data_IF_196079531621
#
_entry.id   IF_196079531621
#
_cell.length_a   1.000
_cell.length_b   1.000
_cell.length_c   1.000
_cell.angle_alpha   90.00
_cell.angle_beta   90.00
_cell.angle_gamma   90.00
#
_symmetry.space_group_name_H-M   'P 1'
#
loop_
_entity.id
_entity.type
_entity.pdbx_description
1 polymer ?
#
# COMPACT_ATOMS: atom_id res chain seq x y z
N UNK A 1 -7.03 -31.04 3.24
CA UNK A 1 -7.91 -30.26 3.45
C UNK A 1 -7.02 -29.17 4.85
N UNK A 2 -5.72 -28.97 4.26
CA UNK A 2 -5.12 -28.64 5.87
C UNK A 2 -4.55 -27.15 4.95
N UNK A 3 -4.03 -26.73 3.97
CA UNK A 3 -2.38 -26.33 3.02
C UNK A 3 -3.36 -24.76 3.09
N UNK A 4 -4.84 -24.40 3.08
CA UNK A 4 -5.10 -22.78 3.22
C UNK A 4 -5.66 -22.46 4.05
N UNK A 5 -5.04 -22.98 5.24
CA UNK A 5 -4.94 -22.18 6.45
C UNK A 5 -3.57 -21.67 6.70
N UNK A 6 -2.18 -21.65 6.28
CA UNK A 6 -1.45 -21.41 6.30
C UNK A 6 -1.38 -19.91 5.80
N UNK A 7 -2.20 -19.43 4.55
CA UNK A 7 -1.77 -18.35 3.66
C UNK A 7 -2.61 -17.26 4.13
N UNK A 8 -3.48 -17.36 4.89
CA UNK A 8 -4.86 -16.79 4.97
C UNK A 8 -4.92 -16.03 6.64
N UNK A 9 -4.91 -14.30 6.76
CA UNK A 9 -5.41 -14.10 8.34
C UNK A 9 -6.57 -14.24 8.55
N UNK A 10 -6.75 -15.58 9.84
CA UNK A 10 -7.56 -15.82 10.40
C UNK A 10 -9.20 -14.47 10.67
N UNK A 11 -8.15 -13.40 10.87
CA UNK A 11 -9.50 -12.18 11.27
C UNK A 11 -10.03 -11.74 10.68
N UNK A 12 -9.20 -11.17 8.87
CA UNK A 12 -10.06 -10.80 7.91
C UNK A 12 -10.28 -11.71 6.41
N UNK A 13 -9.77 -12.86 6.72
CA UNK A 13 -9.78 -13.71 5.65
C UNK A 13 -8.47 -13.20 4.74
N UNK A 14 -7.87 -12.31 4.85
CA UNK A 14 -7.13 -12.11 3.68
C UNK A 14 -5.99 -13.04 3.23
N UNK A 15 -5.13 -12.83 2.08
CA UNK A 15 -3.70 -13.26 2.56
C UNK A 15 -2.71 -12.54 3.39
N UNK A 16 -2.21 -13.28 4.14
CA UNK A 16 -1.28 -13.01 5.35
C UNK A 16 -0.23 -12.74 4.40
N UNK A 17 1.05 -11.94 5.64
CA UNK A 17 2.56 -11.81 5.08
C UNK A 17 3.18 -12.90 4.18
N UNK A 18 3.10 -14.36 4.55
CA UNK A 18 3.86 -14.90 3.58
C UNK A 18 3.10 -15.05 2.38
N UNK A 19 1.91 -15.53 2.53
CA UNK A 19 1.41 -15.59 1.18
C UNK A 19 1.29 -13.87 -0.18
N UNK A 20 1.66 -12.93 1.30
CA UNK A 20 2.00 -11.56 -0.12
C UNK A 20 3.36 -11.65 -0.78
N UNK A 21 4.32 -12.25 0.35
CA UNK A 21 6.21 -12.48 0.20
C UNK A 21 5.67 -13.06 -1.09
N UNK A 22 5.45 -14.09 -1.50
CA UNK A 22 5.25 -15.54 -2.35
C UNK A 22 4.72 -14.80 -3.92
N UNK A 23 3.57 -13.87 -3.46
CA UNK A 23 2.88 -13.37 -5.08
C UNK A 23 3.90 -11.83 -5.44
N UNK A 24 4.00 -11.19 -4.52
CA UNK A 24 5.26 -10.04 -5.13
C UNK A 24 6.41 -10.87 -5.79
N UNK A 25 7.15 -11.61 -5.06
CA UNK A 25 8.18 -12.10 -5.95
C UNK A 25 7.45 -12.95 -7.66
N UNK A 26 6.50 -13.20 -7.44
CA UNK A 26 5.99 -14.02 -8.59
C UNK A 26 5.25 -12.61 -9.67
N UNK A 27 4.94 -11.72 -9.26
CA UNK A 27 4.25 -10.84 -10.00
C UNK A 27 5.71 -9.67 -10.32
N UNK A 28 6.88 -9.59 -9.73
CA UNK A 28 7.78 -9.27 -9.89
C UNK A 28 8.85 -9.90 -11.02
N UNK A 29 8.58 -10.64 -11.32
CA UNK A 29 9.25 -12.06 -12.11
C UNK A 29 8.32 -11.73 -13.85
N UNK A 30 6.77 -11.79 -13.15
CA UNK A 30 6.18 -11.46 -14.48
C UNK A 30 6.37 -10.18 -14.88
N UNK A 31 6.13 -9.36 -14.31
CA UNK A 31 6.16 -7.87 -14.12
C UNK A 31 7.60 -7.21 -15.35
N UNK A 32 9.04 -8.11 -15.03
CA UNK A 32 10.29 -8.07 -15.70
C UNK A 32 10.06 -8.46 -17.05
N UNK A 33 9.32 -9.83 -16.93
CA UNK A 33 9.48 -11.03 -18.19
C UNK A 33 8.90 -9.84 -19.07
N UNK A 34 7.71 -9.53 -19.27
CA UNK A 34 6.39 -8.95 -20.28
C UNK A 34 7.10 -7.36 -19.96
N UNK A 35 8.19 -6.39 -19.30
CA UNK A 35 7.57 -5.33 -19.44
C UNK A 35 6.66 -4.42 -18.87
N UNK A 36 5.77 -5.04 -18.33
CA UNK A 36 4.95 -4.42 -17.47
C UNK A 36 4.95 -4.07 -15.92
N UNK A 37 4.43 -2.62 -15.80
CA UNK A 37 4.47 -1.89 -14.45
C UNK A 37 3.92 -2.58 -13.50
N UNK A 38 4.25 -2.53 -12.25
CA UNK A 38 3.54 -3.64 -11.05
C UNK A 38 3.48 -2.02 -9.77
N UNK A 39 3.10 -1.86 -9.54
CA UNK A 39 3.01 -0.96 -8.22
C UNK A 39 2.87 -1.49 -6.76
N UNK A 40 2.98 -1.21 -5.70
CA UNK A 40 2.86 -1.83 -3.91
C UNK A 40 2.28 -0.78 -3.88
N UNK A 41 1.87 -0.67 -2.83
CA UNK A 41 0.93 0.51 -1.55
C UNK A 41 1.11 -0.04 -0.23
N UNK A 42 2.05 0.28 1.03
CA UNK A 42 1.55 -0.25 2.03
C UNK A 42 0.53 0.82 3.09
N UNK A 43 0.18 0.43 3.41
CA UNK A 43 -1.72 1.34 4.34
C UNK A 43 -1.20 0.99 5.65
N UNK A 44 -1.56 1.92 6.24
CA UNK A 44 -1.25 1.78 7.64
C UNK A 44 -2.55 2.56 7.81
N UNK A 45 -3.65 2.17 9.44
CA UNK A 45 -4.63 2.88 9.74
C UNK A 45 -4.42 3.68 10.95
N UNK A 46 -4.31 4.69 10.64
CA UNK A 46 -3.70 5.77 11.49
C UNK A 46 -4.48 5.92 13.34
N UNK A 47 -3.26 6.23 14.01
CA UNK A 47 -4.42 5.98 15.40
C UNK A 47 -4.98 4.69 15.61
N UNK A 48 -4.42 3.37 15.22
CA UNK A 48 -5.49 2.26 15.35
C UNK A 48 -5.07 2.24 16.88
N UNK A 49 -3.68 1.97 17.60
CA UNK A 49 -4.04 1.80 18.50
C UNK A 49 -5.17 2.49 20.15
N UNK A 50 -5.30 3.77 19.75
CA UNK A 50 -5.89 4.47 20.45
C UNK A 50 -7.66 3.91 20.07
N UNK A 51 -7.83 3.14 19.39
CA UNK A 51 -9.25 2.17 19.20
C UNK A 51 -8.96 1.47 20.06
N UNK A 52 -7.86 0.35 20.50
CA UNK A 52 -7.98 -0.69 20.86
C UNK A 52 -7.60 -0.05 22.55
N UNK A 53 -7.29 0.70 22.71
CA UNK A 53 -6.59 1.08 24.13
C UNK A 53 -8.01 2.03 24.83
N UNK A 54 -9.08 2.55 23.95
CA UNK A 54 -10.19 3.45 24.45
C UNK A 54 -11.56 2.31 24.59
N UNK A 55 -11.38 1.35 23.31
CA UNK A 55 -12.96 0.93 22.98
C UNK A 55 -12.93 -0.68 22.93
N UNK A 56 -11.15 -1.56 23.31
CA UNK A 56 -10.93 -2.47 23.34
C UNK A 56 -10.85 -3.40 22.32
N UNK A 57 -10.07 -4.43 22.35
CA UNK A 57 -9.60 -5.25 21.07
C UNK A 57 -10.86 -6.14 20.17
N UNK A 58 -11.88 -6.05 20.81
CA UNK A 58 -13.03 -7.01 20.21
C UNK A 58 -13.88 -5.55 19.20
N UNK A 59 -13.71 -4.42 19.62
CA UNK A 59 -13.93 -2.97 19.05
C UNK A 59 -12.88 -3.25 17.60
N UNK A 60 -11.48 -3.11 18.09
CA UNK A 60 -10.69 -2.82 17.00
C UNK A 60 -10.85 -3.77 15.93
N UNK A 61 -11.00 -5.36 16.12
CA UNK A 61 -11.11 -6.72 15.08
C UNK A 61 -12.25 -6.38 14.27
N UNK A 62 -13.35 -5.45 14.73
CA UNK A 62 -14.82 -5.07 14.00
C UNK A 62 -14.44 -3.97 12.91
N UNK A 63 -13.46 -3.22 13.56
CA UNK A 63 -12.76 -1.98 12.54
C UNK A 63 -12.07 -2.90 11.44
N UNK A 64 -11.16 -3.23 11.98
CA UNK A 64 -10.20 -4.50 10.78
C UNK A 64 -10.91 -5.14 9.21
N UNK A 65 -11.81 -5.58 10.19
CA UNK A 65 -12.37 -6.66 9.28
C UNK A 65 -13.31 -5.07 8.23
N UNK A 66 -14.07 -4.12 8.85
CA UNK A 66 -14.57 -3.18 7.93
C UNK A 66 -13.71 -2.37 6.96
N UNK A 67 -12.13 -1.80 7.78
CA UNK A 67 -12.01 -1.39 6.81
C UNK A 67 -11.02 -2.01 5.75
N UNK A 68 -10.83 -3.53 5.62
CA UNK A 68 -10.81 -4.70 4.92
C UNK A 68 -11.86 -4.56 3.65
N UNK A 69 -13.68 -4.77 4.49
CA UNK A 69 -14.23 -4.59 3.61
C UNK A 69 -14.40 -3.96 2.32
N UNK A 70 -14.50 -2.54 3.35
CA UNK A 70 -13.94 -0.76 2.51
C UNK A 70 -13.08 -0.66 1.11
N UNK A 71 -12.01 -1.51 2.21
CA UNK A 71 -10.58 -1.63 0.89
C UNK A 71 -10.93 -2.45 -0.33
N UNK A 72 -11.62 -3.36 -0.13
CA UNK A 72 -11.82 -4.13 -0.85
C UNK A 72 -13.09 -4.45 -2.04
N UNK A 73 -13.72 -3.66 -1.74
CA UNK A 73 -14.84 -3.48 -2.65
C UNK A 73 -14.21 -2.32 -3.80
N UNK A 74 -13.39 -1.56 -3.53
CA UNK A 74 -12.66 -0.44 -4.35
C UNK A 74 -11.37 -1.01 -5.32
N UNK A 75 -10.96 -2.08 -5.10
CA UNK A 75 -9.94 -2.96 -5.85
C UNK A 75 -10.59 -3.50 -7.11
N UNK A 76 -9.93 -3.72 -8.29
CA UNK A 76 -10.38 -4.07 -9.54
C UNK A 76 -9.99 -5.64 -9.22
N UNK A 77 -10.71 -6.32 -10.19
CA UNK A 77 -9.63 -7.54 -10.38
C UNK A 77 -8.94 -7.98 -10.99
N UNK A 78 -7.57 -8.68 -10.05
CA UNK A 78 -6.35 -8.56 -10.50
C UNK A 78 -5.47 -7.73 -9.37
N UNK A 79 -6.03 -7.00 -8.62
CA UNK A 79 -5.16 -6.34 -7.36
C UNK A 79 -5.41 -7.58 -6.39
N UNK A 80 -4.17 -7.34 -5.41
CA UNK A 80 -4.33 -8.34 -4.29
C UNK A 80 -4.02 -7.34 -3.25
N UNK A 81 -4.90 -7.40 -1.89
CA UNK A 81 -5.24 -6.74 -0.52
C UNK A 81 -4.64 -8.06 0.07
N UNK A 82 -3.34 -7.90 1.05
CA UNK A 82 -3.34 -8.57 1.91
C UNK A 82 -2.92 -8.28 3.44
N UNK A 83 -2.87 -8.63 4.56
CA UNK A 83 -2.46 -8.58 5.84
C UNK A 83 -0.96 -8.54 6.08
N UNK A 84 -0.54 -7.68 6.30
CA UNK A 84 1.00 -7.63 6.43
C UNK A 84 1.15 -7.13 7.79
N UNK A 85 0.50 -6.55 8.82
CA UNK A 85 0.90 -6.53 10.17
C UNK A 85 -0.11 -6.67 10.84
N UNK A 86 -0.20 -6.01 12.34
CA UNK A 86 -1.15 -5.73 12.86
C UNK A 86 -2.25 -4.91 12.65
N UNK A 87 -2.13 -4.02 11.84
CA UNK A 87 -2.98 -2.90 11.54
C UNK A 87 -2.32 -2.34 10.29
N UNK A 88 -1.94 -3.17 9.24
CA UNK A 88 -0.86 -2.64 8.63
C UNK A 88 -1.94 -3.73 7.10
N UNK A 89 -1.62 -3.08 6.02
CA UNK A 89 -1.72 -4.02 5.11
C UNK A 89 -0.97 -3.61 3.79
N UNK A 90 -0.74 -5.03 2.60
CA UNK A 90 0.17 -4.37 1.61
C UNK A 90 -0.84 -4.69 0.50
N UNK A 91 -0.82 -3.67 -0.63
CA UNK A 91 -1.45 -3.84 -1.82
C UNK A 91 -0.70 -3.67 -2.64
N UNK A 92 -0.95 -5.24 -3.56
CA UNK A 92 -0.06 -5.72 -5.18
C UNK A 92 -1.20 -5.07 -6.05
N UNK A 93 -0.47 -4.29 -6.71
CA UNK A 93 -1.40 -3.77 -8.13
C UNK A 93 -0.97 -3.88 -9.37
N UNK A 94 -0.83 -4.96 -9.79
CA UNK A 94 -0.44 -5.71 -11.30
C UNK A 94 -0.62 -4.79 -12.29
N UNK A 95 0.40 -4.44 -13.99
CA UNK A 95 -0.49 -3.80 -13.94
C UNK A 95 -0.29 -2.03 -14.07
N UNK A 96 -0.18 -1.38 -12.94
CA UNK A 96 -0.34 -0.12 -11.90
C UNK A 96 0.65 0.77 -12.53
N UNK A 97 0.62 1.69 -13.80
CA UNK A 97 1.70 2.54 -13.38
C UNK A 97 1.21 3.55 -11.96
N UNK A 98 2.48 4.17 -11.87
CA UNK A 98 2.42 5.10 -10.26
C UNK A 98 1.65 5.94 -10.23
N UNK A 99 1.24 6.64 -11.34
CA UNK A 99 -0.46 7.82 -11.16
C UNK A 99 -1.48 7.05 -11.00
N UNK A 100 -1.80 5.79 -11.83
CA UNK A 100 -2.83 5.11 -11.57
C UNK A 100 -2.75 4.13 -10.08
N UNK A 101 -1.55 3.77 -9.74
CA UNK A 101 -1.76 3.31 -8.25
C UNK A 101 -1.67 4.45 -7.01
N UNK A 102 -1.23 5.77 -7.55
CA UNK A 102 -1.89 6.94 -6.42
C UNK A 102 -3.05 7.44 -6.41
N UNK A 103 -3.93 6.78 -7.60
CA UNK A 103 -5.46 7.55 -7.78
C UNK A 103 -6.21 6.10 -6.95
N UNK A 104 -5.48 5.19 -7.28
CA UNK A 104 -6.11 3.82 -6.53
C UNK A 104 -6.20 3.96 -4.67
N UNK A 105 -5.22 4.77 -4.31
CA UNK A 105 -4.44 4.99 -3.23
C UNK A 105 -5.48 5.52 -2.73
N UNK A 106 -5.50 6.83 -3.42
CA UNK A 106 -6.43 8.18 -3.17
C UNK A 106 -8.09 7.99 -2.96
N UNK A 107 -8.54 6.71 -3.82
CA UNK A 107 -9.79 6.54 -3.32
C UNK A 107 -10.12 5.77 -2.70
N UNK A 108 -9.14 4.98 -2.18
CA UNK A 108 -9.02 4.17 -0.85
C UNK A 108 -8.77 4.96 0.33
N UNK A 109 -8.07 5.96 0.26
CA UNK A 109 -8.17 7.15 1.24
C UNK A 109 -9.70 7.60 1.98
N UNK A 110 -9.81 8.27 0.51
CA UNK A 110 -11.62 8.85 0.67
C UNK A 110 -12.61 7.97 1.47
N UNK A 111 -12.37 6.58 0.77
CA UNK A 111 -13.35 5.88 0.76
C UNK A 111 -12.99 5.17 2.30
N UNK A 112 -12.06 5.28 3.04
CA UNK A 112 -12.08 4.83 4.32
C UNK A 112 -12.33 6.30 5.25
N UNK A 113 -12.05 7.48 5.08
CA UNK A 113 -12.30 8.64 5.55
C UNK A 113 -13.55 9.09 5.51
N UNK A 114 -14.36 8.97 4.63
CA UNK A 114 -15.93 9.31 3.83
C UNK A 114 -17.17 9.26 5.26
N UNK A 115 -16.95 7.69 5.76
CA UNK A 115 -17.41 6.93 6.03
C UNK A 115 -17.37 6.48 7.62
N UNK A 116 -18.17 7.19 8.62
CA UNK A 116 -17.94 6.56 10.12
C UNK A 116 -18.15 5.10 10.06
N UNK A 117 -17.18 4.16 11.34
CA UNK A 117 -17.50 3.13 11.34
C UNK A 117 -17.98 2.70 12.42
N UNK A 118 -18.57 1.67 12.42
CA UNK A 118 -20.01 1.18 13.94
C UNK A 118 -18.75 1.08 15.08
N UNK A 119 -19.57 1.90 15.98
CA UNK A 119 -18.76 2.43 17.24
C UNK A 119 -17.68 2.35 17.75
N UNK A 120 -16.74 3.32 16.52
CA UNK A 120 -15.55 3.34 16.52
C UNK A 120 -15.79 5.47 16.11
N UNK A 121 -16.31 5.99 14.88
CA UNK A 121 -16.45 7.09 14.40
C UNK A 121 -15.18 7.00 13.03
N UNK A 122 -15.05 8.03 12.89
CA UNK A 122 -14.39 8.26 11.71
C UNK A 122 -12.86 7.91 12.03
N UNK A 123 -11.83 6.72 10.61
CA UNK A 123 -10.90 6.56 10.81
C UNK A 123 -10.34 6.77 9.57
N UNK A 124 -8.91 7.28 9.77
CA UNK A 124 -8.02 7.42 8.24
C UNK A 124 -7.12 6.35 8.60
N UNK A 125 -6.46 6.53 7.09
CA UNK A 125 -5.49 4.89 6.74
C UNK A 125 -4.31 6.14 5.82
N UNK A 126 -2.83 6.07 6.41
CA UNK A 126 -1.94 6.87 5.40
C UNK A 126 -1.37 5.76 4.12
N UNK A 127 -1.18 6.01 3.48
CA UNK A 127 -0.55 5.38 1.94
C UNK A 127 1.23 5.35 1.92
N UNK A 128 1.79 4.53 1.86
CA UNK A 128 3.13 5.08 0.83
C UNK A 128 3.19 3.79 -0.44
N UNK A 129 3.33 4.84 -1.73
CA UNK A 129 2.98 3.94 -2.93
C UNK A 129 4.56 3.74 -3.48
N UNK A 130 4.87 3.14 -4.15
CA UNK A 130 6.16 2.54 -5.09
C UNK A 130 5.92 1.65 -6.12
N UNK A 131 6.17 2.34 -7.43
CA UNK A 131 6.12 1.36 -8.33
C UNK A 131 7.55 0.74 -9.05
N UNK A 132 7.40 -0.35 -9.51
CA UNK A 132 8.52 -0.51 -10.16
C UNK A 132 9.78 -0.43 -10.64
N UNK A 133 10.93 -0.07 -10.78
CA UNK A 133 12.20 0.17 -12.03
C UNK A 133 12.60 -0.32 -11.45
N UNK A 134 13.55 -0.43 -12.90
CA UNK A 134 14.72 -1.01 -13.09
C UNK A 134 14.77 -2.37 -12.84
N UNK A 135 15.97 -2.75 -12.00
CA UNK A 135 16.18 -3.99 -10.97
C UNK A 135 15.69 -4.51 -9.72
N UNK A 136 14.78 -3.39 -9.30
CA UNK A 136 14.23 -3.74 -7.73
C UNK A 136 13.94 -4.91 -7.74
N UNK A 137 14.21 -5.61 -6.75
CA UNK A 137 13.57 -6.65 -5.95
C UNK A 137 12.21 -6.65 -4.76
N UNK A 138 11.79 -7.65 -4.41
CA UNK A 138 10.95 -7.28 -3.41
C UNK A 138 11.33 -6.36 -2.20
N UNK A 139 12.59 -6.58 -1.58
CA UNK A 139 13.24 -6.12 -0.58
C UNK A 139 12.73 -4.42 -1.34
N UNK A 140 13.99 -3.84 -2.10
CA UNK A 140 13.99 -2.57 -2.17
C UNK A 140 13.07 -1.28 -3.32
N UNK A 141 11.58 -2.50 -3.55
CA UNK A 141 10.31 -1.73 -3.96
C UNK A 141 9.34 -1.64 -2.35
N UNK A 142 9.71 -2.32 -1.84
CA UNK A 142 8.79 -2.49 -0.40
C UNK A 142 9.52 -1.28 0.33
N UNK A 143 10.92 -1.09 0.53
CA UNK A 143 11.38 -0.21 1.42
C UNK A 143 10.84 1.07 0.88
N UNK A 144 10.91 1.16 -0.54
CA UNK A 144 10.18 2.72 -1.19
C UNK A 144 9.14 2.66 -0.63
N UNK A 145 7.96 2.01 -0.74
CA UNK A 145 6.75 1.99 -0.03
C UNK A 145 6.77 2.35 1.04
N UNK A 146 7.56 1.43 2.47
CA UNK A 146 7.61 2.16 3.67
C UNK A 146 8.65 3.03 4.03
N UNK A 147 9.71 4.04 3.10
CA UNK A 147 9.83 5.01 3.26
C UNK A 147 8.76 6.05 3.24
N UNK A 148 8.47 6.07 1.76
CA UNK A 148 6.39 6.65 1.21
C UNK A 148 5.57 6.88 2.47
N UNK A 149 5.60 5.64 3.30
CA UNK A 149 4.23 5.59 4.36
C UNK A 149 5.04 6.23 5.36
N UNK A 150 5.96 6.17 5.81
CA UNK A 150 6.63 7.19 7.03
C UNK A 150 6.52 8.96 6.82
N UNK A 151 6.61 8.67 5.18
CA UNK A 151 6.40 10.14 5.11
C UNK A 151 4.98 11.02 5.17
N UNK A 152 4.54 9.99 4.82
CA UNK A 152 2.79 10.34 4.77
C UNK A 152 2.13 10.09 6.29
N UNK A 153 2.63 9.54 7.37
CA UNK A 153 2.68 9.88 8.92
C UNK A 153 2.80 10.95 9.30
N UNK A 154 4.34 11.18 9.17
CA UNK A 154 5.50 12.37 9.41
C UNK A 154 4.38 13.56 9.11
N UNK A 155 3.91 13.58 8.36
CA UNK A 155 3.20 15.46 7.28
C UNK A 155 2.34 15.94 8.10
N UNK A 156 1.42 14.37 8.82
CA UNK A 156 0.04 14.65 9.13
C UNK A 156 -0.89 13.88 9.20
N UNK A 157 -0.39 12.44 8.39
CA UNK A 157 -1.19 11.11 7.84
C UNK A 157 -2.58 11.32 7.42
N UNK A 158 -3.26 10.73 6.95
CA UNK A 158 -4.70 11.10 6.50
C UNK A 158 -4.04 10.91 4.91
N UNK A 159 -2.77 10.72 4.08
CA UNK A 159 -2.68 11.14 3.03
C UNK A 159 -2.15 9.93 2.19
N UNK A 160 -2.01 9.68 0.89
CA UNK A 160 -0.80 8.96 0.15
C UNK A 160 0.33 9.67 -0.20
N UNK A 161 1.53 9.21 -0.35
CA UNK A 161 2.76 9.38 -0.92
C UNK A 161 3.29 8.67 -1.44
N UNK A 162 3.82 8.93 -2.67
CA UNK A 162 4.42 8.09 -3.77
C UNK A 162 5.80 8.35 -3.78
N UNK A 163 6.70 7.41 -4.10
CA UNK A 163 8.28 7.31 -4.57
C UNK A 163 8.00 6.73 -6.24
N UNK A 164 7.87 7.44 -7.09
CA UNK A 164 7.50 7.19 -8.26
C UNK A 164 9.64 6.23 -8.71
N UNK A 165 9.19 5.34 -9.95
CA UNK A 165 10.80 4.79 -9.89
C UNK A 165 11.89 5.57 -10.67
N UNK A 166 12.84 5.11 -10.31
CA UNK A 166 14.09 5.99 -10.86
C UNK A 166 13.90 5.25 -12.07
N UNK A 167 13.21 6.44 -12.81
CA UNK A 167 13.55 5.99 -14.77
C UNK A 167 13.12 7.14 -15.02
N UNK A 168 12.06 8.42 -14.47
CA UNK A 168 12.23 9.61 -14.80
C UNK A 168 12.35 10.63 -13.66
N UNK A 169 13.72 10.77 -13.73
CA UNK A 169 14.45 11.78 -13.65
C UNK A 169 14.67 12.06 -14.87
N UNK A 170 14.09 12.82 -15.90
CA UNK A 170 14.34 13.66 -16.78
C UNK A 170 15.51 14.46 -16.22
N UNK A 171 16.34 14.17 -17.64
CA UNK A 171 17.63 15.09 -17.88
C UNK A 171 17.62 16.51 -17.07
N UNK A 172 17.84 16.58 -15.94
CA UNK A 172 18.57 18.12 -15.32
C UNK A 172 19.81 18.29 -16.08
N UNK A 173 19.58 19.36 -16.89
CA UNK A 173 20.40 19.64 -18.03
C UNK A 173 21.41 20.08 -17.14
N UNK A 174 22.75 19.70 -16.66
CA UNK A 174 23.82 20.12 -16.31
C UNK A 174 24.84 20.42 -17.35
N UNK A 175 24.31 20.48 -18.42
CA UNK A 175 25.16 21.73 -19.14
C UNK A 175 25.49 22.96 -18.85
N UNK A 176 26.53 23.40 -19.10
CA UNK A 176 27.29 24.54 -18.27
C UNK A 176 27.34 25.48 -18.80
N UNK A 177 26.49 26.87 -18.70
CA UNK A 177 26.35 28.20 -20.01
C UNK A 177 27.58 28.41 -19.41
N UNK A 178 28.64 28.73 -20.58
CA UNK A 178 29.72 29.50 -20.55
C UNK A 178 28.60 30.81 -21.26
N UNK A 179 28.84 31.67 -20.03
CA UNK A 179 28.79 33.25 -20.81
C UNK A 179 29.90 33.96 -20.18
N UNK A 180 31.41 34.26 -20.65
CA UNK A 180 31.53 35.45 -21.87
C UNK A 180 31.25 36.67 -21.30
N UNK A 181 31.33 37.09 -20.32
CA UNK A 181 32.01 38.54 -20.34
C UNK A 181 33.34 39.08 -19.60
#
# INVERSE_FOLDING_TARGET
>A
MLAAQANEDPLTGLPNRRRLDDELDRLLALARRYGRPLSVALVDIDHFKRVNDELGHQVGDRALIEVVTRLSALLRQGDLLGRWGGEEFLLLAPYAKHDAALDLAERCREGIARTPFPGVGHLTVSFGVATLTGDDDARSILRRADLALYTAKREGRDRVVGMPGLTDAGELDSSPERNGR
#
